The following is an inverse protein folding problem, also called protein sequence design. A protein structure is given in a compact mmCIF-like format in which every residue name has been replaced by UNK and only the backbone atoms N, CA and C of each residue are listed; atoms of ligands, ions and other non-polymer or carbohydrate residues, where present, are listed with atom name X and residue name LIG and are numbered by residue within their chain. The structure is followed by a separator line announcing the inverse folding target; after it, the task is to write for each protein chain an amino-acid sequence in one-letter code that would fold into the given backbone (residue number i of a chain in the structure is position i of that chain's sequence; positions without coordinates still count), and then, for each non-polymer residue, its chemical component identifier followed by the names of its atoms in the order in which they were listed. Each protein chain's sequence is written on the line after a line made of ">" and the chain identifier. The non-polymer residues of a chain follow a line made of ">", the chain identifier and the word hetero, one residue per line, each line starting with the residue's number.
data_IF_015532983038
#
_entry.id   IF_015532983038
#
_cell.length_a   1.000
_cell.length_b   1.000
_cell.length_c   1.000
_cell.angle_alpha   90.00
_cell.angle_beta   90.00
_cell.angle_gamma   90.00
#
_symmetry.space_group_name_H-M   'P 1'
#
loop_
_entity.id
_entity.type
_entity.pdbx_description
1 polymer ?
#
# COMPACT_ATOMS: atom_id res chain seq x y z
N UNK A 1 2.53 -63.50 37.20
CA UNK A 1 3.77 -63.76 36.27
C UNK A 1 3.28 -62.79 34.84
N UNK A 2 1.85 -63.75 34.46
CA UNK A 2 0.94 -62.93 33.16
C UNK A 2 0.70 -62.05 33.52
N UNK A 3 -0.14 -61.32 34.45
CA UNK A 3 -0.56 -60.29 35.01
C UNK A 3 0.43 -59.36 34.84
N UNK A 4 1.36 -59.14 35.44
CA UNK A 4 3.47 -58.49 35.30
C UNK A 4 3.18 -57.75 33.53
N UNK A 5 3.08 -59.16 33.08
CA UNK A 5 3.54 -59.30 31.63
C UNK A 5 2.81 -58.19 31.08
N UNK A 6 1.33 -58.15 31.27
CA UNK A 6 0.03 -57.06 30.27
C UNK A 6 0.47 -55.83 31.08
N UNK A 7 0.66 -55.46 32.11
CA UNK A 7 0.75 -54.54 32.85
C UNK A 7 2.00 -54.01 32.16
N UNK A 8 3.16 -54.19 32.06
CA UNK A 8 4.81 -53.77 31.39
C UNK A 8 3.75 -53.03 29.78
N UNK A 9 3.74 -53.98 29.16
CA UNK A 9 2.88 -53.90 27.86
C UNK A 9 2.26 -52.96 27.80
N UNK A 10 0.91 -52.94 28.76
CA UNK A 10 0.01 -51.77 28.89
C UNK A 10 0.62 -50.06 29.16
N UNK A 11 1.88 -50.23 30.32
CA UNK A 11 2.59 -49.24 29.98
C UNK A 11 3.18 -48.52 29.25
N UNK A 12 4.08 -49.63 28.27
CA UNK A 12 4.83 -49.28 27.42
C UNK A 12 4.29 -48.68 26.02
N UNK A 13 2.73 -49.09 25.46
CA UNK A 13 2.27 -48.50 24.79
C UNK A 13 1.12 -47.34 25.34
N UNK A 14 1.04 -47.05 26.04
CA UNK A 14 0.68 -45.78 27.02
C UNK A 14 2.27 -44.54 26.72
N UNK A 15 3.47 -45.10 27.06
CA UNK A 15 4.79 -44.12 27.05
C UNK A 15 4.70 -44.17 25.47
N UNK A 16 4.45 -44.96 24.28
CA UNK A 16 4.53 -44.44 23.03
C UNK A 16 3.34 -43.65 22.29
N UNK A 17 2.05 -43.78 22.88
CA UNK A 17 1.34 -43.27 22.10
C UNK A 17 1.83 -41.40 22.98
N UNK A 18 2.11 -41.20 23.95
CA UNK A 18 2.35 -40.54 24.47
C UNK A 18 3.45 -39.36 24.14
N UNK A 19 4.55 -40.18 23.63
CA UNK A 19 5.90 -39.48 22.62
C UNK A 19 5.10 -39.13 21.26
N UNK A 20 4.95 -39.91 20.46
CA UNK A 20 3.80 -39.61 19.55
C UNK A 20 2.67 -38.70 19.41
N UNK A 21 2.04 -38.41 20.41
CA UNK A 21 1.12 -36.99 21.05
C UNK A 21 2.25 -35.92 20.92
N UNK A 22 3.46 -35.78 21.41
CA UNK A 22 4.36 -34.80 21.66
C UNK A 22 4.89 -34.65 20.58
N UNK A 23 5.49 -35.87 19.72
CA UNK A 23 6.05 -34.90 18.35
C UNK A 23 5.03 -34.85 17.42
N UNK A 24 4.19 -34.98 17.11
CA UNK A 24 3.01 -34.58 16.70
C UNK A 24 2.15 -32.96 16.96
N UNK A 25 2.16 -32.96 17.95
CA UNK A 25 1.92 -31.20 19.08
C UNK A 25 3.50 -30.07 18.36
N UNK A 26 4.56 -30.78 18.12
CA UNK A 26 6.20 -30.13 17.86
C UNK A 26 5.85 -29.78 16.71
N UNK A 27 5.54 -30.64 15.36
CA UNK A 27 4.96 -31.14 14.47
C UNK A 27 4.31 -29.46 13.90
N UNK A 28 3.31 -29.68 14.07
CA UNK A 28 1.85 -28.66 14.19
C UNK A 28 2.52 -27.61 14.59
N UNK A 29 3.12 -27.66 16.16
CA UNK A 29 3.35 -25.31 16.56
C UNK A 29 4.97 -25.76 15.08
N UNK A 30 5.94 -26.20 14.54
CA UNK A 30 6.71 -25.89 13.70
C UNK A 30 5.86 -25.54 12.55
N UNK A 31 5.03 -26.25 11.67
CA UNK A 31 4.62 -25.59 10.44
C UNK A 31 3.59 -24.46 11.04
N UNK A 32 3.25 -24.53 12.03
CA UNK A 32 2.20 -23.08 12.18
C UNK A 32 3.05 -22.01 12.31
N UNK A 33 4.54 -22.01 12.79
CA UNK A 33 5.42 -20.81 12.86
C UNK A 33 5.95 -20.57 11.17
N UNK A 34 6.34 -21.50 10.49
CA UNK A 34 6.43 -21.65 8.98
C UNK A 34 5.77 -20.95 8.30
N UNK A 35 4.14 -21.37 8.41
CA UNK A 35 3.28 -21.07 7.49
C UNK A 35 3.33 -19.18 7.77
N UNK A 36 3.13 -18.66 9.24
CA UNK A 36 3.28 -17.39 10.17
C UNK A 36 4.67 -16.61 9.20
N UNK A 37 6.02 -17.27 9.04
CA UNK A 37 7.27 -16.09 8.35
C UNK A 37 6.61 -16.17 7.12
N UNK A 38 6.07 -17.47 6.62
CA UNK A 38 5.83 -17.18 4.64
C UNK A 38 4.91 -16.14 4.46
N UNK A 39 3.86 -15.96 5.46
CA UNK A 39 2.93 -15.31 5.16
C UNK A 39 3.14 -13.86 5.26
N UNK A 40 3.97 -13.59 6.19
CA UNK A 40 4.39 -12.36 7.25
C UNK A 40 5.53 -12.06 5.64
N UNK A 41 6.73 -12.95 4.98
CA UNK A 41 7.55 -12.69 3.82
C UNK A 41 6.50 -12.49 2.39
N UNK A 42 5.77 -13.35 2.55
CA UNK A 42 4.53 -12.54 1.42
C UNK A 42 3.70 -11.27 1.55
N UNK A 43 3.28 -10.67 2.69
CA UNK A 43 2.81 -9.65 2.57
C UNK A 43 4.04 -8.55 2.57
N UNK A 44 5.64 -8.39 2.58
CA UNK A 44 6.22 -7.83 2.41
C UNK A 44 6.97 -7.39 1.06
N UNK A 45 7.01 -8.83 0.61
CA UNK A 45 7.07 -8.90 -1.21
C UNK A 45 5.73 -7.94 -1.64
N UNK A 46 4.63 -8.28 -1.07
CA UNK A 46 3.21 -7.95 -2.21
C UNK A 46 2.95 -6.11 -1.43
N UNK A 47 3.91 -5.80 -0.64
CA UNK A 47 4.02 -4.48 0.11
C UNK A 47 5.15 -3.62 -1.51
N UNK A 48 5.98 -4.19 -1.56
CA UNK A 48 7.12 -4.14 -1.97
C UNK A 48 6.69 -3.65 -3.72
N UNK A 49 6.07 -4.97 -3.92
CA UNK A 49 5.23 -4.94 -5.22
C UNK A 49 4.41 -4.35 -5.62
N UNK A 50 3.21 -3.64 -4.88
CA UNK A 50 2.53 -2.50 -4.76
C UNK A 50 2.88 -0.94 -4.24
N UNK A 51 4.05 -0.87 -3.98
CA UNK A 51 3.69 0.34 -3.58
C UNK A 51 5.20 1.13 -4.22
N UNK A 52 5.57 2.31 -4.70
CA UNK A 52 6.60 3.38 -4.58
C UNK A 52 7.26 3.81 -3.50
N UNK A 53 8.40 3.25 -3.63
CA UNK A 53 9.46 2.82 -2.82
C UNK A 53 10.13 4.43 -1.99
N UNK A 54 9.95 5.90 -2.84
CA UNK A 54 10.23 7.13 -2.58
C UNK A 54 9.26 7.73 -1.85
N UNK A 55 7.89 7.47 -2.36
CA UNK A 55 6.77 8.29 -1.68
C UNK A 55 5.79 7.40 -0.95
N UNK A 56 5.76 6.01 -1.03
CA UNK A 56 4.88 5.01 -0.30
C UNK A 56 3.58 4.93 -0.47
N UNK A 57 2.94 5.84 -1.52
CA UNK A 57 1.89 5.49 -2.29
C UNK A 57 1.61 4.00 -2.82
N UNK A 58 0.69 3.81 -3.15
CA UNK A 58 0.31 3.31 -4.63
C UNK A 58 1.23 3.45 -5.74
N UNK A 59 1.86 2.07 -6.37
CA UNK A 59 2.43 2.52 -7.55
C UNK A 59 1.94 2.06 -8.61
N UNK A 60 2.10 1.99 -10.05
CA UNK A 60 1.80 2.00 -11.57
C UNK A 60 0.88 0.86 -11.40
N UNK A 61 1.21 -0.03 -11.16
CA UNK A 61 0.75 -1.45 -10.89
C UNK A 61 -0.09 -1.33 -9.88
N UNK A 62 -0.32 -1.57 -8.94
CA UNK A 62 -1.71 -1.19 -8.05
C UNK A 62 -2.06 -0.25 -8.20
N UNK A 63 -2.12 0.98 -8.84
CA UNK A 63 -3.01 1.81 -9.55
C UNK A 63 -3.77 1.03 -10.93
N UNK A 64 -3.28 0.34 -11.70
CA UNK A 64 -3.81 -0.56 -12.85
C UNK A 64 -4.74 -0.99 -12.12
N UNK A 65 -4.58 -1.94 -11.42
CA UNK A 65 -5.65 -3.62 -10.69
C UNK A 65 -6.53 -2.59 -9.96
N UNK A 66 -6.15 -1.78 -9.25
CA UNK A 66 -7.49 -0.93 -8.24
C UNK A 66 -8.04 -0.26 -8.76
N UNK A 67 -7.53 0.58 -10.29
CA UNK A 67 -8.96 1.31 -11.34
C UNK A 67 -9.70 0.35 -11.93
N UNK A 68 -9.13 -0.55 -11.96
CA UNK A 68 -9.83 -1.87 -13.19
C UNK A 68 -10.94 -2.88 -12.21
N UNK A 69 -10.88 -2.93 -10.89
CA UNK A 69 -11.68 -3.34 -9.97
C UNK A 69 -12.58 -2.43 -9.94
N UNK A 70 -12.11 -1.04 -9.36
CA UNK A 70 -13.58 -0.09 -9.01
C UNK A 70 -14.04 0.81 -9.91
N UNK A 71 -13.68 0.19 -11.42
CA UNK A 71 -14.37 0.43 -12.78
C UNK A 71 -15.34 -0.46 -12.94
N UNK A 72 -15.39 -1.43 -12.68
CA UNK A 72 -16.33 -2.68 -12.87
C UNK A 72 -17.06 -2.49 -11.47
N UNK A 73 -16.53 -2.10 -10.65
CA UNK A 73 -17.68 -2.24 -9.52
C UNK A 73 -18.01 -0.94 -9.55
N UNK A 74 -18.02 -0.15 -9.86
CA UNK A 74 -18.80 1.71 -10.08
C UNK A 74 -19.53 1.29 -11.52
N UNK A 75 -19.32 0.98 -12.45
CA UNK A 75 -19.99 0.22 -13.45
C UNK A 75 -21.88 -0.70 -12.83
N UNK A 76 -21.13 -1.72 -12.25
CA UNK A 76 -22.11 -2.05 -11.75
C UNK A 76 -23.31 -1.72 -11.01
N UNK A 77 -22.74 -0.92 -9.51
CA UNK A 77 -23.69 0.26 -9.23
C UNK A 77 -24.07 1.40 -9.50
N UNK A 78 -24.21 1.19 -10.69
CA UNK A 78 -23.72 2.73 -11.68
C UNK A 78 -23.61 4.13 -10.99
N UNK A 79 -22.41 4.19 -10.20
CA UNK A 79 -21.72 4.73 -9.36
C UNK A 79 -21.14 6.11 -10.54
N UNK A 80 -20.70 6.90 -10.18
CA UNK A 80 -19.83 7.95 -10.66
C UNK A 80 -18.08 7.50 -10.65
N UNK A 81 -17.27 7.34 -11.01
CA UNK A 81 -15.70 7.20 -11.07
C UNK A 81 -15.08 8.61 -11.53
N UNK A 82 -14.30 9.05 -11.13
CA UNK A 82 -13.30 10.24 -11.67
C UNK A 82 -11.92 9.73 -11.73
N UNK A 83 -11.29 10.32 -12.41
CA UNK A 83 -9.60 10.42 -13.10
C UNK A 83 -9.11 11.93 -12.48
N UNK A 84 -8.04 11.99 -12.10
CA UNK A 84 -7.35 13.30 -11.84
C UNK A 84 -5.86 12.96 -12.00
N UNK A 85 -5.36 13.40 -13.29
CA UNK A 85 -3.91 13.37 -13.08
C UNK A 85 -3.24 14.43 -12.96
N UNK A 86 -2.52 14.33 -11.54
CA UNK A 86 -1.88 15.25 -11.38
C UNK A 86 -0.12 15.44 -11.46
N UNK A 87 0.51 16.44 -11.91
CA UNK A 87 2.11 16.89 -12.69
C UNK A 87 2.60 17.68 -11.46
N UNK A 88 3.64 17.88 -11.56
CA UNK A 88 4.25 18.94 -10.94
C UNK A 88 5.35 20.13 -12.13
N UNK A 89 4.41 20.93 -12.27
CA UNK A 89 5.63 22.12 -12.95
C UNK A 89 6.76 22.26 -12.94
N UNK A 90 7.36 22.24 -14.04
CA UNK A 90 8.50 22.14 -14.07
C UNK A 90 9.22 21.70 -13.40
N UNK A 91 9.19 20.56 -12.96
CA UNK A 91 10.20 19.44 -11.97
C UNK A 91 11.14 19.45 -12.90
N UNK A 92 11.71 19.04 -13.82
CA UNK A 92 12.84 19.11 -14.60
C UNK A 92 13.57 20.33 -14.12
N UNK A 93 13.41 21.63 -14.00
CA UNK A 93 13.59 22.44 -13.90
C UNK A 93 14.17 23.22 -12.46
N UNK A 94 13.30 22.06 -11.41
CA UNK A 94 13.80 22.33 -10.18
C UNK A 94 14.67 21.06 -9.90
N UNK A 95 14.88 20.14 -10.14
CA UNK A 95 15.92 19.03 -10.28
C UNK A 95 17.06 19.78 -10.82
N UNK A 96 17.04 20.44 -11.61
CA UNK A 96 18.41 21.02 -12.30
C UNK A 96 18.77 22.27 -11.55
N UNK A 97 17.92 22.94 -10.46
CA UNK A 97 18.34 23.89 -9.98
C UNK A 97 18.69 23.28 -8.69
N UNK A 98 17.68 22.61 -7.48
CA UNK A 98 18.36 22.44 -6.49
C UNK A 98 18.89 20.95 -6.52
N UNK A 99 19.06 20.22 -7.49
CA UNK A 99 19.55 18.55 -6.95
C UNK A 99 17.92 17.74 -7.35
N UNK A 100 18.33 16.31 -7.38
CA UNK A 100 17.60 15.55 -7.45
C UNK A 100 17.12 15.16 -6.18
N UNK A 101 17.63 15.17 -4.77
CA UNK A 101 17.80 14.90 -3.49
C UNK A 101 16.87 16.25 -3.17
N UNK A 102 16.50 17.24 -3.34
CA UNK A 102 15.76 17.79 -3.13
C UNK A 102 14.41 17.51 -3.92
N UNK A 103 14.23 17.45 -5.18
CA UNK A 103 13.31 16.83 -5.85
C UNK A 103 12.73 15.39 -5.19
N UNK A 104 13.29 14.65 -4.83
CA UNK A 104 13.43 13.60 -3.75
C UNK A 104 12.09 14.03 -2.46
N UNK A 105 12.88 15.07 -2.06
CA UNK A 105 12.05 15.56 -0.61
C UNK A 105 10.91 16.33 -1.41
N UNK A 106 10.72 16.79 -2.28
CA UNK A 106 9.54 17.40 -2.91
C UNK A 106 8.59 16.88 -3.04
N UNK A 107 8.89 15.18 -3.82
CA UNK A 107 7.72 14.44 -4.42
C UNK A 107 7.07 13.74 -2.79
N UNK A 108 8.13 13.42 -1.65
CA UNK A 108 7.95 12.97 -0.93
C UNK A 108 6.83 14.03 0.31
N UNK A 109 7.03 15.12 -0.03
CA UNK A 109 6.18 16.23 0.51
C UNK A 109 4.75 16.12 -0.27
N UNK A 110 4.21 16.38 -1.06
CA UNK A 110 3.50 16.17 -1.92
C UNK A 110 2.44 14.71 -1.74
N UNK A 111 3.40 13.68 -2.05
CA UNK A 111 3.05 12.40 -1.25
C UNK A 111 2.59 12.07 0.15
N UNK A 112 3.28 12.81 0.76
CA UNK A 112 2.32 13.39 2.04
C UNK A 112 1.22 14.09 2.33
N UNK A 113 0.88 14.89 1.75
CA UNK A 113 -0.38 15.35 1.38
C UNK A 113 -1.96 14.34 0.70
N UNK A 114 -1.31 13.86 -0.42
CA UNK A 114 -2.03 12.87 -0.71
C UNK A 114 -2.38 11.88 -0.03
N UNK A 115 -1.76 11.55 0.59
CA UNK A 115 -2.03 10.36 1.76
C UNK A 115 -2.59 10.76 2.46
N UNK A 116 -2.78 11.81 3.07
CA UNK A 116 -3.70 12.17 4.12
C UNK A 116 -5.24 12.50 3.52
N UNK A 117 -5.60 12.96 2.16
CA UNK A 117 -6.34 12.98 1.50
C UNK A 117 -7.26 11.50 0.85
N UNK A 118 -6.33 10.39 1.30
CA UNK A 118 -6.96 9.03 0.80
C UNK A 118 -8.01 8.90 1.86
N UNK A 119 -9.63 8.39 1.35
CA UNK A 119 -10.40 7.80 1.75
C UNK A 119 -10.90 6.47 1.24
N UNK A 120 -10.65 5.40 2.20
CA UNK A 120 -11.09 3.61 1.46
C UNK A 120 -12.22 4.15 0.88
N UNK A 121 -12.40 3.29 -0.46
CA UNK A 121 -13.17 3.39 -1.01
C UNK A 121 -13.79 4.30 -1.75
N UNK A 122 -13.33 5.25 -1.60
CA UNK A 122 -13.22 6.93 -2.35
C UNK A 122 -12.45 7.36 -2.72
N UNK A 123 -11.45 7.66 -2.30
CA UNK A 123 -10.29 8.73 -2.90
C UNK A 123 -9.06 7.89 -2.89
N UNK A 124 -8.57 7.34 -3.72
CA UNK A 124 -7.08 6.13 -3.83
C UNK A 124 -5.86 7.49 -4.50
N UNK A 125 -5.11 7.17 -3.91
CA UNK A 125 -3.80 7.83 -4.65
C UNK A 125 -2.98 7.04 -5.19
N UNK A 126 -2.13 7.37 -6.26
CA UNK A 126 -0.94 6.37 -6.53
C UNK A 126 0.49 7.59 -7.51
N UNK A 127 1.24 7.21 -7.18
CA UNK A 127 2.20 7.09 -8.03
C UNK A 127 2.49 6.85 -9.70
N UNK A 128 2.25 7.55 -10.53
CA UNK A 128 1.95 6.82 -12.03
C UNK A 128 3.41 6.68 -12.69
N UNK A 129 4.40 7.43 -12.51
CA UNK A 129 5.94 8.23 -12.57
C UNK A 129 6.29 9.41 -12.44
N UNK A 130 7.51 9.30 -12.08
CA UNK A 130 8.55 10.87 -12.47
C UNK A 130 7.63 11.43 -11.43
N UNK A 131 7.63 12.58 -11.53
CA UNK A 131 6.95 13.71 -10.91
C UNK A 131 5.06 13.45 -11.06
N UNK A 132 4.18 12.52 -11.68
CA UNK A 132 3.11 12.21 -12.03
C UNK A 132 2.40 11.31 -11.08
N UNK A 133 1.06 12.20 -10.61
CA UNK A 133 0.34 11.35 -9.77
C UNK A 133 -0.92 10.89 -10.20
N UNK A 134 -1.93 9.93 -9.52
CA UNK A 134 -3.08 9.91 -10.19
C UNK A 134 -4.02 9.95 -8.68
N UNK A 135 -5.05 10.62 -9.35
CA UNK A 135 -6.23 10.14 -7.88
C UNK A 135 -7.33 9.77 -8.59
N UNK A 136 -7.77 8.35 -7.84
CA UNK A 136 -9.29 7.74 -8.81
C UNK A 136 -10.74 8.40 -7.25
N UNK A 137 -11.67 8.61 -7.53
CA UNK A 137 -12.35 8.97 -6.74
C UNK A 137 -13.89 7.73 -7.55
N UNK A 138 -14.77 7.47 -6.53
CA UNK A 138 -15.70 6.30 -6.25
C UNK A 138 -16.71 6.80 -5.79
N UNK A 139 -17.86 6.73 -5.80
CA UNK A 139 -18.92 6.48 -5.73
C UNK A 139 -19.27 8.15 -5.41
N UNK A 140 -18.74 9.34 -5.34
CA UNK A 140 -18.33 10.79 -5.29
C UNK A 140 -19.54 11.22 -6.42
N UNK A 141 -20.04 12.39 -5.92
CA UNK A 141 -20.70 13.70 -7.27
C UNK A 141 -19.75 14.67 -7.34
N UNK A 142 -19.91 14.86 -8.97
CA UNK A 142 -19.02 15.91 -9.45
C UNK A 142 -18.75 16.83 -8.82
N UNK A 143 -19.52 17.68 -8.02
CA UNK A 143 -19.12 18.36 -6.71
C UNK A 143 -18.11 18.68 -5.89
N UNK A 144 -18.27 17.07 -5.34
CA UNK A 144 -17.64 16.53 -4.23
C UNK A 144 -16.19 16.08 -4.68
N UNK A 145 -15.95 15.86 -6.44
CA UNK A 145 -14.64 15.28 -6.62
C UNK A 145 -14.07 16.54 -6.81
N UNK A 146 -14.61 17.61 -7.21
CA UNK A 146 -13.79 18.73 -7.74
C UNK A 146 -13.41 19.66 -6.31
N UNK A 147 -14.35 19.66 -5.10
CA UNK A 147 -13.66 20.14 -4.07
C UNK A 147 -12.46 19.61 -3.47
N UNK A 148 -12.62 18.18 -3.76
CA UNK A 148 -11.27 17.07 -3.47
C UNK A 148 -10.23 17.76 -3.79
N UNK A 149 -9.99 17.55 -5.30
CA UNK A 149 -9.34 18.20 -6.39
C UNK A 149 -8.91 19.39 -5.40
N UNK A 150 -9.57 20.59 -5.67
CA UNK A 150 -9.34 22.14 -5.22
C UNK A 150 -8.53 22.09 -3.32
N UNK A 151 -9.26 20.87 -2.73
CA UNK A 151 -8.43 20.83 -1.35
C UNK A 151 -7.19 20.10 -1.50
N UNK A 152 -7.12 19.47 -2.31
CA UNK A 152 -5.78 18.80 -2.40
C UNK A 152 -4.20 19.97 -3.26
N UNK A 153 -4.98 20.75 -4.27
CA UNK A 153 -4.68 21.49 -4.93
C UNK A 153 -3.85 22.68 -3.84
N UNK A 154 -4.77 22.90 -3.05
CA UNK A 154 -4.64 23.79 -1.71
C UNK A 154 -3.62 23.53 -1.21
N UNK A 155 -3.63 22.34 -0.58
CA UNK A 155 -2.68 21.45 0.05
C UNK A 155 -1.35 21.80 0.30
N UNK A 156 -1.24 21.13 -0.97
CA UNK A 156 0.31 21.38 -1.99
C UNK A 156 0.87 22.97 -2.29
N UNK A 157 -0.16 23.84 -1.94
CA UNK A 157 0.38 25.31 -2.23
C UNK A 157 0.88 25.42 -0.99
N UNK A 158 0.41 25.15 0.14
CA UNK A 158 0.66 25.51 1.69
C UNK A 158 2.03 25.34 2.26
N UNK A 159 2.60 23.87 1.37
CA UNK A 159 3.91 23.15 1.65
C UNK A 159 4.75 24.60 1.44
N UNK A 160 4.68 25.25 0.85
CA UNK A 160 4.93 26.60 -0.10
C UNK A 160 6.91 25.84 -0.41
N UNK A 161 6.87 25.40 -1.21
CA UNK A 161 7.84 24.80 -1.63
C UNK A 161 8.79 25.66 -2.63
N UNK A 162 9.48 26.23 -2.18
CA UNK A 162 10.58 27.60 -3.12
C UNK A 162 10.33 26.67 -4.44
N UNK A 163 10.52 27.73 -5.63
CA UNK A 163 10.63 26.89 -7.01
C UNK A 163 11.22 28.50 -7.93
N UNK A 164 12.01 28.61 -8.06
CA UNK A 164 12.71 29.60 -8.40
C UNK A 164 12.86 29.66 -9.65
N UNK A 165 12.60 28.77 -10.36
CA UNK A 165 12.99 28.71 -12.01
C UNK A 165 11.06 27.98 -12.69
N UNK A 166 10.27 27.76 -12.17
CA UNK A 166 8.75 28.16 -12.23
C UNK A 166 8.49 29.31 -12.94
N UNK A 167 7.98 29.33 -14.50
CA UNK A 167 7.81 30.00 -14.98
C UNK A 167 5.87 30.91 -14.32
N UNK A 168 5.46 30.09 -13.43
CA UNK A 168 4.01 30.10 -13.23
C UNK A 168 4.01 30.38 -11.62
N UNK A 169 4.58 30.25 -10.67
CA UNK A 169 4.83 30.70 -9.79
C UNK A 169 5.97 30.31 -9.06
N UNK A 170 6.06 31.27 -7.57
CA UNK A 170 7.55 31.11 -6.80
C UNK A 170 7.29 30.12 -6.18
N UNK A 171 6.32 29.38 -6.40
CA UNK A 171 6.76 27.71 -5.20
C UNK A 171 5.73 26.89 -6.30
N UNK A 172 6.45 25.80 -5.55
CA UNK A 172 5.61 24.00 -6.40
C UNK A 172 3.78 24.54 -6.66
N UNK A 173 3.85 23.60 -7.76
CA UNK A 173 2.16 24.44 -7.84
C UNK A 173 1.90 22.68 -9.21
#
# INVERSE_FOLDING_TARGET
>A
RQYFDIYEKYQQENREALINVIELQNRLKNVTLDWTNMKASNRELESLAMHDELTGLANRTFLNEYFTSSFEHAYEEHELMGVELMDIDFFKEYNDHYGHLAGDQCLKAIAGVLRKQQVPGKIFCARYGGDEFMILYTGMTVEKIRRAAEDILREVRKLKLLHERSNCSSYVS
#
